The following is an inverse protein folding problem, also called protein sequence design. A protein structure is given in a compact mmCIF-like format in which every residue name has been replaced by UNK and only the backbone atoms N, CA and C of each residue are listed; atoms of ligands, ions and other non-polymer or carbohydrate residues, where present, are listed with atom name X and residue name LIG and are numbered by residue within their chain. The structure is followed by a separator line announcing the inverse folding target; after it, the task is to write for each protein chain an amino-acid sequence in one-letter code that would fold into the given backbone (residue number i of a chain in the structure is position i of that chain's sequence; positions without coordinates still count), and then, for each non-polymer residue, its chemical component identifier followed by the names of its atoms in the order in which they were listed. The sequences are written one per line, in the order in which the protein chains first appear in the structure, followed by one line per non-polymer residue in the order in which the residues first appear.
data_IF_664378534553
#
_entry.id   IF_664378534553
#
_cell.length_a   1.000
_cell.length_b   1.000
_cell.length_c   1.000
_cell.angle_alpha   90.00
_cell.angle_beta   90.00
_cell.angle_gamma   90.00
#
_symmetry.space_group_name_H-M   'P 1'
#
loop_
_entity.id
_entity.type
_entity.pdbx_description
1 polymer ?
#
# COMPACT_ATOMS: atom_id res chain seq x y z
N UNK A 1 38.83 8.57 6.61
CA UNK A 1 39.09 7.50 6.03
C UNK A 1 38.64 6.45 5.11
N UNK A 2 38.83 6.24 4.12
CA UNK A 2 37.98 5.48 3.22
C UNK A 2 37.26 4.77 3.67
N UNK A 3 35.94 4.34 3.65
CA UNK A 3 35.27 3.04 3.93
C UNK A 3 35.12 2.06 3.22
N UNK A 4 35.76 1.32 2.55
CA UNK A 4 35.84 0.22 1.49
C UNK A 4 34.87 -0.87 1.96
N UNK A 5 33.58 -0.75 2.15
CA UNK A 5 32.60 -1.93 2.32
C UNK A 5 31.83 -1.98 1.12
N UNK A 6 32.06 -2.74 0.03
CA UNK A 6 30.84 -2.87 -1.04
C UNK A 6 30.13 -3.94 -1.12
N UNK A 7 29.08 -3.51 -0.31
CA UNK A 7 28.22 -4.59 -0.20
C UNK A 7 28.11 -5.66 -1.34
N UNK A 8 27.86 -6.76 -1.89
CA UNK A 8 27.66 -7.40 -2.60
C UNK A 8 26.31 -8.20 -2.82
N UNK A 9 26.08 -8.54 -4.00
CA UNK A 9 24.79 -8.98 -3.98
C UNK A 9 24.73 -10.87 -2.81
N UNK A 10 25.73 -11.26 -2.75
CA UNK A 10 25.60 -12.31 -2.45
C UNK A 10 25.81 -11.98 -0.64
N UNK A 11 26.22 -10.91 0.01
CA UNK A 11 26.36 -10.36 1.38
C UNK A 11 24.66 -9.85 1.39
N UNK A 12 24.02 -9.02 0.23
CA UNK A 12 22.57 -8.93 0.30
C UNK A 12 21.47 -10.07 0.69
N UNK A 13 21.84 -10.91 -0.13
CA UNK A 13 20.97 -12.08 -0.59
C UNK A 13 20.90 -12.33 0.82
N UNK A 14 22.23 -13.22 1.66
CA UNK A 14 22.69 -13.36 2.93
C UNK A 14 21.96 -13.18 3.71
N UNK A 15 21.97 -11.89 4.04
CA UNK A 15 21.35 -10.59 4.99
C UNK A 15 20.05 -10.81 4.83
N UNK A 16 19.08 -10.62 3.47
CA UNK A 16 17.86 -10.96 3.48
C UNK A 16 16.86 -12.15 4.24
N UNK A 17 18.15 -13.09 3.67
CA UNK A 17 17.55 -14.73 4.04
C UNK A 17 17.64 -14.66 5.97
N UNK A 18 18.78 -14.44 6.31
CA UNK A 18 18.74 -13.95 7.68
C UNK A 18 17.29 -13.40 8.35
N UNK A 19 17.58 -12.23 7.84
CA UNK A 19 16.84 -11.12 8.31
C UNK A 19 15.23 -12.18 8.35
N UNK A 20 14.94 -12.88 7.63
CA UNK A 20 13.36 -13.40 7.05
C UNK A 20 13.62 -14.80 8.84
N UNK A 21 14.32 -15.75 8.74
CA UNK A 21 14.79 -17.09 8.89
C UNK A 21 15.91 -17.06 9.68
N UNK A 22 16.68 -16.33 10.13
CA UNK A 22 17.67 -16.41 10.90
C UNK A 22 17.70 -15.74 11.96
N UNK A 23 18.33 -16.50 13.10
CA UNK A 23 18.92 -15.95 14.12
C UNK A 23 20.20 -15.90 14.65
N UNK A 24 20.19 -14.87 15.21
CA UNK A 24 22.06 -14.35 15.50
C UNK A 24 22.00 -13.85 16.99
N UNK A 25 22.69 -14.61 17.70
CA UNK A 25 23.01 -14.50 19.63
C UNK A 25 24.10 -13.52 19.56
N UNK A 26 23.84 -12.57 20.93
CA UNK A 26 24.82 -11.39 20.87
C UNK A 26 26.63 -12.19 21.35
N UNK A 27 26.55 -13.36 21.24
CA UNK A 27 27.88 -13.76 21.47
C UNK A 27 28.27 -14.29 19.81
N UNK A 28 27.64 -13.72 18.90
CA UNK A 28 27.66 -14.24 17.53
C UNK A 28 27.23 -15.82 16.83
N UNK A 29 26.33 -16.46 18.02
CA UNK A 29 26.02 -17.66 16.84
C UNK A 29 25.39 -17.44 15.97
N UNK A 30 25.03 -17.68 14.92
CA UNK A 30 24.36 -17.42 13.82
C UNK A 30 23.56 -19.56 13.67
N UNK A 31 21.75 -18.99 13.85
CA UNK A 31 20.98 -20.04 13.08
C UNK A 31 20.04 -19.87 12.13
N UNK A 32 19.68 -20.70 11.20
CA UNK A 32 18.97 -20.20 10.02
C UNK A 32 17.74 -21.62 10.12
N UNK A 33 16.43 -21.53 10.37
CA UNK A 33 15.59 -22.34 10.27
C UNK A 33 14.55 -22.53 9.37
N UNK A 34 14.59 -23.28 8.59
CA UNK A 34 13.63 -23.26 7.47
C UNK A 34 13.59 -24.65 6.72
N UNK A 35 12.12 -25.25 6.25
CA UNK A 35 12.02 -26.51 5.86
C UNK A 35 12.53 -27.13 4.71
N UNK A 36 12.68 -25.99 3.25
CA UNK A 36 13.18 -25.93 2.41
C UNK A 36 14.79 -26.45 2.37
N UNK A 37 15.27 -27.61 1.85
CA UNK A 37 15.98 -28.08 1.54
C UNK A 37 16.81 -27.33 0.99
N UNK A 38 16.50 -26.67 -0.35
CA UNK A 38 17.26 -25.82 -1.33
C UNK A 38 17.70 -24.29 -0.40
N UNK A 39 16.82 -23.59 0.10
CA UNK A 39 17.42 -22.61 0.72
C UNK A 39 18.08 -22.73 1.97
N UNK A 40 18.25 -23.88 2.88
CA UNK A 40 18.98 -24.29 3.48
C UNK A 40 20.23 -24.85 2.62
N UNK A 41 20.93 -25.40 1.69
CA UNK A 41 21.88 -25.63 0.91
C UNK A 41 22.57 -24.06 0.34
N UNK A 42 21.26 -23.06 -0.24
CA UNK A 42 21.82 -22.00 -0.20
C UNK A 42 22.59 -21.14 0.63
N UNK A 43 21.96 -20.48 1.99
CA UNK A 43 22.21 -20.46 3.19
C UNK A 43 23.97 -20.94 3.28
N UNK A 44 23.93 -22.35 3.22
CA UNK A 44 25.54 -23.11 3.70
C UNK A 44 26.48 -22.70 2.54
N UNK A 45 25.98 -22.31 1.43
CA UNK A 45 27.17 -21.90 0.21
C UNK A 45 26.83 -20.52 0.85
N UNK A 46 26.10 -19.35 0.67
CA UNK A 46 26.74 -18.20 0.83
C UNK A 46 27.29 -18.29 1.96
N UNK A 47 27.15 -18.33 3.07
CA UNK A 47 27.91 -18.73 4.12
C UNK A 47 29.24 -19.44 4.18
N UNK A 48 29.28 -19.99 3.51
CA UNK A 48 31.31 -20.77 2.86
C UNK A 48 32.12 -19.57 2.27
N UNK A 49 31.01 -19.01 0.76
CA UNK A 49 31.86 -18.40 0.18
C UNK A 49 32.10 -16.51 1.24
N UNK A 50 31.24 -16.27 1.80
CA UNK A 50 31.59 -15.08 2.24
C UNK A 50 32.46 -15.43 3.80
N UNK A 51 32.54 -16.07 4.47
CA UNK A 51 33.29 -16.71 5.68
C UNK A 51 34.53 -17.47 5.98
N UNK A 52 34.61 -18.95 4.45
CA UNK A 52 35.53 -19.91 4.58
C UNK A 52 34.82 -20.70 5.62
N UNK A 53 33.64 -20.29 6.28
CA UNK A 53 32.91 -21.37 7.71
C UNK A 53 32.51 -22.52 6.88
N UNK A 54 31.78 -23.22 7.89
CA UNK A 54 31.09 -24.90 7.85
C UNK A 54 29.63 -24.24 8.50
N UNK A 55 28.48 -25.07 7.91
CA UNK A 55 27.47 -25.27 8.22
C UNK A 55 27.49 -26.77 8.88
N UNK A 56 26.46 -26.74 10.16
CA UNK A 56 26.08 -28.27 9.90
C UNK A 56 24.71 -28.08 10.33
N UNK A 57 23.92 -29.23 9.67
CA UNK A 57 22.70 -29.32 9.71
C UNK A 57 21.87 -30.40 11.10
N UNK A 58 21.32 -30.19 11.77
CA UNK A 58 20.34 -30.46 12.60
C UNK A 58 18.73 -30.46 12.57
N UNK A 59 18.07 -31.76 12.66
CA UNK A 59 16.77 -31.90 12.91
C UNK A 59 16.28 -31.76 14.36
N UNK A 60 15.43 -30.42 14.21
CA UNK A 60 14.58 -30.17 15.73
C UNK A 60 13.16 -30.19 15.62
N UNK A 61 12.35 -30.41 16.96
CA UNK A 61 11.25 -29.92 16.96
C UNK A 61 10.71 -28.58 16.88
N UNK A 62 9.59 -28.37 15.73
CA UNK A 62 9.17 -26.83 15.58
C UNK A 62 8.54 -26.23 17.62
N UNK A 63 9.60 -24.78 17.35
CA UNK A 63 8.44 -24.22 18.26
C UNK A 63 7.08 -24.01 18.28
N UNK A 64 6.30 -24.04 16.73
CA UNK A 64 5.28 -23.53 16.72
C UNK A 64 4.22 -24.58 16.90
N UNK A 65 5.15 -26.20 16.12
CA UNK A 65 4.00 -27.42 16.81
C UNK A 65 5.53 -28.46 17.15
N UNK A 66 5.16 -28.92 18.13
CA UNK A 66 6.47 -29.82 18.59
C UNK A 66 6.10 -31.30 18.37
N UNK A 67 5.19 -31.79 17.17
CA UNK A 67 5.13 -32.77 16.22
C UNK A 67 5.38 -32.30 15.36
N UNK A 68 5.97 -31.55 14.54
CA UNK A 68 6.70 -31.64 13.50
C UNK A 68 8.15 -30.87 13.84
N UNK A 69 8.53 -31.66 12.78
CA UNK A 69 10.26 -31.45 12.77
C UNK A 69 10.79 -30.09 11.95
N UNK A 70 11.96 -29.58 12.16
CA UNK A 70 12.76 -28.89 10.99
C UNK A 70 13.74 -28.79 11.35
N UNK A 71 14.35 -28.43 9.82
CA UNK A 71 15.65 -28.22 9.60
C UNK A 71 16.00 -27.06 9.94
N UNK A 72 17.14 -26.96 10.96
CA UNK A 72 17.95 -25.98 11.43
C UNK A 72 19.41 -26.19 10.72
N UNK A 73 20.41 -24.96 10.43
CA UNK A 73 21.39 -24.83 10.02
C UNK A 73 21.89 -24.12 11.09
N UNK A 74 23.01 -24.58 12.09
CA UNK A 74 24.43 -23.81 12.97
C UNK A 74 25.12 -23.57 11.94
N UNK A 75 25.41 -21.91 11.93
CA UNK A 75 26.88 -21.52 10.87
C UNK A 75 27.75 -21.38 11.98
N UNK A 76 29.29 -21.97 11.45
CA UNK A 76 30.35 -21.45 12.20
C UNK A 76 31.81 -21.75 11.14
N UNK A 77 33.14 -20.52 12.49
CA UNK A 77 33.87 -20.47 11.30
C UNK A 77 34.00 -18.75 11.42
N UNK A 78 32.90 -18.08 11.82
CA UNK A 78 33.79 -16.62 11.52
C UNK A 78 32.92 -15.72 12.57
N UNK A 79 33.31 -15.92 14.06
CA UNK A 79 31.87 -15.15 15.05
C UNK A 79 31.95 -13.61 15.10
N UNK A 80 33.74 -12.90 14.50
CA UNK A 80 33.35 -11.65 14.81
C UNK A 80 32.91 -11.04 13.34
N UNK A 81 32.19 -11.84 12.25
CA UNK A 81 31.66 -11.71 10.89
C UNK A 81 30.02 -11.67 11.16
N UNK A 82 29.73 -12.58 12.26
CA UNK A 82 28.33 -13.07 12.45
C UNK A 82 28.04 -11.83 13.65
N UNK A 83 28.46 -11.82 14.57
CA UNK A 83 28.59 -10.40 15.38
C UNK A 83 27.92 -9.30 14.63
N UNK A 84 29.09 -8.71 13.68
CA UNK A 84 28.97 -8.10 12.55
C UNK A 84 27.32 -7.82 12.00
N UNK A 85 27.22 -9.03 11.71
CA UNK A 85 25.68 -9.15 10.74
C UNK A 85 24.64 -9.04 11.90
N UNK A 86 24.81 -9.35 13.16
CA UNK A 86 23.50 -9.27 14.04
C UNK A 86 23.49 -8.04 13.91
N UNK A 87 24.36 -6.79 14.62
CA UNK A 87 24.90 -5.38 14.34
C UNK A 87 24.43 -5.03 13.00
N UNK A 88 23.84 -5.65 11.82
CA UNK A 88 22.98 -5.11 10.63
C UNK A 88 21.75 -5.15 10.46
N UNK A 89 21.56 -6.59 11.08
CA UNK A 89 19.70 -7.27 10.76
C UNK A 89 19.02 -6.66 12.46
N UNK A 90 19.64 -6.54 13.68
CA UNK A 90 19.30 -6.15 14.71
C UNK A 90 19.00 -4.22 15.11
N UNK A 91 17.89 -4.13 15.99
CA UNK A 91 18.06 -2.99 16.67
C UNK A 91 18.69 -3.00 17.37
N UNK A 92 18.81 -1.91 18.37
CA UNK A 92 19.30 -1.59 19.98
C UNK A 92 18.43 -2.79 20.99
N UNK A 93 17.24 -2.42 20.47
CA UNK A 93 15.99 -2.71 21.08
C UNK A 93 15.78 -4.32 20.60
N UNK A 94 16.47 -4.63 20.38
CA UNK A 94 16.08 -6.29 19.65
C UNK A 94 15.48 -6.87 18.56
N UNK A 95 15.10 -5.78 18.00
CA UNK A 95 13.46 -6.20 16.55
C UNK A 95 14.49 -6.11 15.58
N UNK A 96 14.33 -6.89 14.42
CA UNK A 96 15.07 -7.19 13.28
C UNK A 96 14.81 -6.23 12.85
N UNK A 97 15.31 -5.63 11.45
CA UNK A 97 15.76 -4.81 10.53
C UNK A 97 16.01 -4.85 9.11
N UNK A 98 15.80 -4.12 7.91
CA UNK A 98 16.66 -3.98 6.81
C UNK A 98 17.75 -3.49 7.94
N UNK A 99 19.00 -3.66 6.89
CA UNK A 99 20.44 -3.34 7.29
C UNK A 99 20.42 -1.48 6.92
N UNK A 100 20.70 -0.89 7.09
CA UNK A 100 21.32 0.36 6.73
C UNK A 100 21.62 0.42 5.91
N UNK A 101 23.17 -0.50 5.58
CA UNK A 101 23.80 -0.35 4.37
C UNK A 101 23.07 -1.13 3.05
N UNK A 102 21.70 -1.66 3.09
CA UNK A 102 20.97 -1.76 2.13
C UNK A 102 20.12 -1.07 1.98
N UNK A 103 19.46 -0.30 2.87
CA UNK A 103 18.67 1.05 2.54
C UNK A 103 19.34 2.32 2.00
N UNK A 104 20.60 2.35 1.81
CA UNK A 104 21.50 3.15 1.22
C UNK A 104 22.51 2.64 -0.08
N UNK A 105 22.04 1.32 -0.13
CA UNK A 105 22.30 0.67 -1.71
C UNK A 105 22.28 0.80 -2.71
N UNK A 106 22.30 0.56 -3.72
CA UNK A 106 22.13 0.54 -5.37
C UNK A 106 20.89 -0.60 -5.33
N UNK A 107 20.10 -0.20 -5.68
CA UNK A 107 18.62 -1.04 -6.25
C UNK A 107 18.76 -2.37 -6.76
N UNK A 108 20.41 -3.06 -7.20
CA UNK A 108 20.32 -4.44 -7.56
C UNK A 108 20.81 -4.52 -6.29
N UNK A 109 21.31 -4.08 -5.61
CA UNK A 109 21.58 -4.91 -4.21
C UNK A 109 20.71 -4.88 -2.87
N UNK A 110 20.18 -4.30 -3.06
CA UNK A 110 18.68 -4.33 -2.60
C UNK A 110 17.78 -5.04 -3.05
N UNK A 111 17.57 -5.58 -4.12
CA UNK A 111 16.49 -6.16 -4.84
C UNK A 111 17.14 -7.51 -4.71
N UNK A 112 18.86 -7.93 -4.53
CA UNK A 112 19.32 -9.44 -3.60
C UNK A 112 18.80 -9.45 -2.28
N UNK A 113 18.95 -8.46 -1.27
CA UNK A 113 18.25 -8.63 -0.05
C UNK A 113 16.68 -9.13 -0.33
N UNK A 114 16.02 -8.09 -0.83
CA UNK A 114 14.46 -8.67 -0.95
C UNK A 114 14.90 -9.78 -1.15
N UNK A 115 15.22 -10.35 -2.65
CA UNK A 115 14.74 -11.72 -3.04
C UNK A 115 15.15 -12.08 -2.10
N UNK A 116 16.56 -12.41 -1.24
CA UNK A 116 16.97 -13.17 -0.05
C UNK A 116 16.11 -13.25 0.97
N UNK A 117 15.09 -11.76 1.57
CA UNK A 117 13.94 -12.11 2.40
C UNK A 117 12.65 -13.12 1.88
N UNK A 118 12.51 -12.63 0.62
CA UNK A 118 11.53 -13.25 -0.01
C UNK A 118 11.38 -14.58 0.57
N UNK A 119 12.61 -15.13 0.00
CA UNK A 119 12.89 -16.58 -0.04
C UNK A 119 12.41 -17.31 1.10
N UNK A 120 13.58 -16.65 2.51
CA UNK A 120 13.01 -16.98 3.38
C UNK A 120 12.05 -17.25 4.04
N UNK A 121 11.22 -15.86 3.51
CA UNK A 121 9.81 -15.56 5.02
C UNK A 121 8.42 -16.63 4.11
N UNK A 122 8.58 -16.81 2.84
CA UNK A 122 8.01 -17.54 2.04
C UNK A 122 7.00 -17.93 2.28
N UNK A 123 5.69 -17.09 2.57
CA UNK A 123 4.21 -17.38 2.19
C UNK A 123 3.92 -17.92 0.48
N UNK A 124 4.35 -19.33 0.32
CA UNK A 124 4.48 -20.24 -0.95
C UNK A 124 2.93 -20.00 -1.39
N UNK A 125 1.87 -19.54 -0.91
CA UNK A 125 0.36 -19.24 -0.94
C UNK A 125 -0.01 -17.71 -2.10
N UNK A 126 0.94 -17.16 -1.88
CA UNK A 126 0.79 -15.28 -2.42
C UNK A 126 1.71 -15.25 -3.59
N UNK A 127 1.56 -14.49 -4.26
CA UNK A 127 2.14 -13.83 -5.41
C UNK A 127 3.53 -12.85 -4.97
N UNK A 128 3.63 -12.83 -3.76
CA UNK A 128 4.73 -12.40 -2.99
C UNK A 128 3.83 -10.71 -2.72
N UNK A 129 3.04 -10.42 -2.41
CA UNK A 129 1.80 -9.32 -2.13
C UNK A 129 1.61 -9.09 -0.43
N UNK A 130 2.05 -9.93 0.12
CA UNK A 130 1.80 -10.03 2.12
C UNK A 130 3.21 -10.44 2.24
N UNK A 131 3.51 -9.45 3.08
CA UNK A 131 4.76 -9.62 4.31
C UNK A 131 4.21 -9.74 5.83
N UNK A 132 4.68 -10.53 6.76
CA UNK A 132 4.06 -10.73 7.84
C UNK A 132 5.23 -10.36 8.98
N UNK A 133 5.10 -9.34 9.99
CA UNK A 133 6.33 -9.07 10.85
C UNK A 133 5.48 -8.80 12.28
N UNK A 134 6.07 -8.73 13.12
CA UNK A 134 6.18 -8.56 14.47
C UNK A 134 6.91 -7.64 14.96
N UNK A 135 8.42 -7.24 14.00
CA UNK A 135 8.91 -6.07 14.30
C UNK A 135 8.73 -4.90 13.21
N UNK A 136 8.15 -4.00 14.36
CA UNK A 136 8.10 -2.38 13.80
C UNK A 136 8.85 -1.70 12.64
N UNK A 137 9.90 -1.97 13.51
CA UNK A 137 11.14 -1.61 12.22
C UNK A 137 11.76 -2.17 11.22
N UNK A 138 11.28 -3.44 10.85
CA UNK A 138 11.75 -4.64 9.88
C UNK A 138 10.49 -4.54 9.03
N UNK A 139 9.06 -3.84 9.28
CA UNK A 139 7.73 -3.68 8.25
C UNK A 139 8.52 -2.03 8.34
N UNK A 140 8.75 -1.09 8.75
CA UNK A 140 8.97 0.04 8.20
C UNK A 140 9.88 0.17 7.01
N UNK A 141 11.19 -0.41 7.18
CA UNK A 141 12.08 -0.70 6.59
C UNK A 141 11.96 -1.64 4.88
N UNK A 142 11.03 -2.23 5.10
CA UNK A 142 10.22 -3.16 4.28
C UNK A 142 9.25 -2.64 3.12
N UNK A 143 8.22 -1.65 3.70
CA UNK A 143 8.16 -0.81 3.13
C UNK A 143 8.21 0.42 2.49
N UNK A 144 9.80 1.40 2.71
CA UNK A 144 10.23 2.11 2.25
C UNK A 144 11.06 1.87 0.75
N UNK A 145 11.61 0.17 0.78
CA UNK A 145 12.02 -0.48 -0.12
C UNK A 145 11.11 -0.92 -1.16
N UNK A 146 10.00 -1.03 -1.04
CA UNK A 146 8.95 -1.27 -1.83
C UNK A 146 8.26 0.25 -2.83
N UNK A 147 7.94 0.82 -1.90
CA UNK A 147 7.71 2.01 -2.26
C UNK A 147 8.40 2.91 -3.12
N UNK A 148 10.28 2.85 -2.17
CA UNK A 148 10.90 3.51 -3.51
C UNK A 148 10.94 3.25 -4.98
N UNK A 149 10.36 1.53 -5.04
CA UNK A 149 10.45 1.47 -6.22
C UNK A 149 9.06 1.58 -7.56
N UNK A 150 8.39 2.06 -6.27
CA UNK A 150 6.64 2.48 -7.03
C UNK A 150 5.84 1.01 -6.78
N UNK A 151 6.25 0.29 -6.00
CA UNK A 151 5.57 -0.27 -5.45
C UNK A 151 4.32 -0.01 -4.15
N UNK A 152 3.45 0.71 -3.95
CA UNK A 152 2.73 0.88 -3.05
C UNK A 152 2.25 -0.23 -2.42
N UNK A 153 2.61 0.11 -0.72
CA UNK A 153 2.71 -0.94 0.26
C UNK A 153 1.75 0.20 1.46
N UNK A 154 0.33 -0.97 1.73
CA UNK A 154 -0.26 -0.22 2.84
C UNK A 154 -0.17 -1.47 3.84
N UNK A 155 -0.02 -0.89 5.38
CA UNK A 155 0.35 -1.92 6.80
C UNK A 155 -0.70 -1.77 7.39
N UNK A 156 -1.71 -2.84 8.07
CA UNK A 156 -2.51 -3.49 9.28
C UNK A 156 -1.49 -3.85 9.75
N UNK A 157 -2.46 -3.43 11.30
CA UNK A 157 -1.93 -4.10 12.62
C UNK A 157 -2.81 -5.16 13.42
N UNK A 158 -2.28 -6.16 13.23
CA UNK A 158 -2.88 -7.24 13.88
C UNK A 158 -2.26 -7.50 15.32
N UNK A 159 -3.57 -7.32 16.35
CA UNK A 159 -2.88 -7.23 18.08
C UNK A 159 -3.48 -9.21 18.42
N UNK A 160 -2.36 -9.85 18.96
CA UNK A 160 -2.35 -10.94 19.12
C UNK A 160 -1.91 -11.27 20.81
N UNK A 161 -2.76 -11.12 21.36
CA UNK A 161 -1.95 -10.86 22.88
C UNK A 161 -1.81 -9.92 23.19
N UNK A 162 -0.28 -9.67 23.71
CA UNK A 162 0.51 -9.26 24.03
C UNK A 162 1.48 -8.23 22.68
N UNK A 163 1.37 -9.42 21.71
CA UNK A 163 2.24 -8.88 20.36
C UNK A 163 1.01 -8.28 19.58
N UNK A 164 2.04 -7.36 18.91
CA UNK A 164 1.29 -6.25 17.79
C UNK A 164 2.27 -7.08 16.08
N UNK A 165 1.64 -7.85 15.56
CA UNK A 165 1.93 -7.89 14.21
C UNK A 165 1.44 -6.88 12.70
N UNK A 166 2.66 -6.78 12.16
CA UNK A 166 1.96 -5.40 11.32
C UNK A 166 2.13 -6.50 9.55
N UNK A 167 1.26 -6.91 8.77
CA UNK A 167 0.57 -7.08 7.82
C UNK A 167 0.97 -6.07 6.62
N UNK A 168 1.89 -6.37 6.00
CA UNK A 168 2.29 -5.61 4.88
C UNK A 168 1.81 -6.12 3.71
N UNK A 169 0.81 -5.67 2.71
CA UNK A 169 0.27 -5.70 1.51
C UNK A 169 0.76 -4.58 0.30
N UNK A 170 1.67 -5.74 -0.42
CA UNK A 170 2.51 -4.82 -1.18
C UNK A 170 2.04 -4.94 -2.66
N UNK A 171 1.60 -3.74 -3.58
CA UNK A 171 1.22 -3.56 -4.91
C UNK A 171 1.89 -4.28 -5.82
N UNK A 172 0.78 -4.38 -6.50
CA UNK A 172 1.65 -4.63 -8.01
C UNK A 172 3.15 -3.71 -8.42
N UNK A 173 3.56 -4.21 -9.24
CA UNK A 173 4.63 -3.17 -10.23
C UNK A 173 3.70 -2.16 -10.69
N UNK A 174 4.13 -1.28 -11.10
CA UNK A 174 3.14 0.10 -11.57
C UNK A 174 3.87 -0.36 -12.99
N UNK A 175 3.54 -0.75 -13.46
CA UNK A 175 3.82 -1.00 -15.17
C UNK A 175 3.40 0.66 -15.77
N UNK A 176 4.41 1.57 -15.48
CA UNK A 176 4.35 2.72 -15.80
C UNK A 176 4.93 3.03 -17.53
N UNK A 177 3.93 3.64 -18.45
CA UNK A 177 4.33 3.41 -19.75
C UNK A 177 3.18 3.75 -20.81
N UNK A 178 2.20 4.89 -20.55
CA UNK A 178 1.36 5.59 -21.22
C UNK A 178 1.17 7.01 -21.31
N UNK A 179 1.46 7.35 -19.85
CA UNK A 179 1.17 8.86 -19.37
C UNK A 179 2.17 9.48 -18.45
N UNK A 180 3.15 10.40 -18.72
CA UNK A 180 3.80 11.19 -17.80
C UNK A 180 5.45 11.14 -17.47
N UNK A 181 6.01 10.19 -18.66
CA UNK A 181 7.19 10.42 -18.73
C UNK A 181 7.78 11.50 -19.15
N UNK A 182 7.51 12.41 -19.17
CA UNK A 182 8.01 13.66 -19.81
C UNK A 182 8.03 14.87 -18.53
N UNK A 183 7.54 14.31 -17.71
CA UNK A 183 7.55 15.18 -15.89
C UNK A 183 8.49 14.46 -14.71
N UNK A 184 9.57 13.55 -15.21
CA UNK A 184 10.66 13.16 -14.69
C UNK A 184 11.85 13.49 -15.25
N UNK A 185 12.67 13.90 -14.03
CA UNK A 185 13.82 14.46 -14.69
C UNK A 185 14.57 13.32 -13.76
N UNK A 186 16.20 13.00 -13.80
CA UNK A 186 17.06 12.35 -13.26
C UNK A 186 17.27 12.74 -11.73
N UNK A 187 17.30 11.78 -11.24
CA UNK A 187 17.79 12.39 -9.22
C UNK A 187 18.49 12.99 -8.70
N UNK A 188 19.65 12.70 -9.95
CA UNK A 188 21.02 14.04 -9.57
C UNK A 188 20.46 15.29 -9.88
N UNK A 189 19.64 15.47 -10.90
CA UNK A 189 19.19 17.58 -11.08
C UNK A 189 18.44 17.51 -9.88
N UNK A 190 18.12 17.13 -8.93
CA UNK A 190 16.98 17.58 -8.00
C UNK A 190 17.95 18.11 -6.81
N UNK A 191 18.19 19.41 -6.78
CA UNK A 191 18.78 20.65 -6.15
C UNK A 191 17.69 20.82 -5.33
N UNK A 192 17.81 20.45 -3.82
CA UNK A 192 17.15 20.81 -2.73
C UNK A 192 16.99 22.85 -3.10
N UNK A 193 16.14 23.54 -3.84
CA UNK A 193 16.37 24.88 -3.98
C UNK A 193 14.88 25.48 -3.06
N UNK A 194 15.04 26.29 -1.70
CA UNK A 194 14.30 26.56 -0.90
C UNK A 194 14.39 28.44 -1.41
N UNK A 195 13.51 28.79 -2.49
CA UNK A 195 12.90 30.13 -2.39
C UNK A 195 12.08 29.69 -3.50
N UNK A 196 11.21 29.83 -3.35
CA UNK A 196 10.11 29.89 -4.37
C UNK A 196 9.55 31.46 -3.92
N UNK A 197 9.82 32.65 -5.29
CA UNK A 197 9.02 33.62 -5.43
C UNK A 197 8.31 33.65 -6.68
N UNK A 198 7.24 32.78 -5.88
CA UNK A 198 5.80 33.09 -6.80
C UNK A 198 4.78 33.94 -6.54
N UNK A 199 4.82 34.84 -7.17
CA UNK A 199 3.43 35.32 -7.50
C UNK A 199 2.74 34.69 -8.01
N UNK A 200 1.12 35.01 -6.68
CA UNK A 200 0.07 34.57 -7.37
C UNK A 200 -0.60 33.10 -7.76
N UNK A 201 0.02 32.25 -6.62
CA UNK A 201 -0.62 30.81 -6.50
C UNK A 201 -0.37 30.72 -4.73
N UNK A 202 -2.02 30.60 -4.20
CA UNK A 202 -2.13 30.16 -2.82
C UNK A 202 -1.61 28.11 -2.82
N UNK A 203 -0.68 28.48 -1.89
CA UNK A 203 0.03 27.13 -1.42
C UNK A 203 -0.35 26.74 -0.74
N UNK A 204 -1.78 25.36 0.39
CA UNK A 204 -2.09 25.44 1.45
C UNK A 204 -1.33 24.11 1.77
N UNK A 205 -0.52 24.58 3.27
CA UNK A 205 -0.07 22.95 3.81
C UNK A 205 -1.11 22.94 4.56
N UNK A 206 -1.48 21.81 4.80
CA UNK A 206 -2.57 21.05 5.82
C UNK A 206 -1.62 20.77 6.80
N UNK A 207 -1.31 21.34 7.76
CA UNK A 207 -0.71 20.88 9.33
C UNK A 207 -1.89 20.15 9.85
N UNK A 208 -1.85 18.91 9.87
CA UNK A 208 -2.20 17.53 10.10
C UNK A 208 -1.49 17.18 11.48
N UNK A 209 -1.84 16.76 12.21
CA UNK A 209 -0.70 16.17 13.59
C UNK A 209 -0.19 14.93 12.58
N UNK A 210 -0.86 14.21 12.13
CA UNK A 210 -0.25 12.60 11.25
C UNK A 210 0.87 13.44 10.06
N UNK A 211 0.47 14.47 9.42
CA UNK A 211 1.35 15.03 8.25
C UNK A 211 0.58 14.89 7.25
N UNK A 212 -0.21 14.32 7.06
CA UNK A 212 -1.06 13.68 5.93
C UNK A 212 -2.92 13.79 6.16
N UNK A 213 -3.13 14.46 4.93
CA UNK A 213 -4.61 15.00 4.85
C UNK A 213 -5.63 13.52 4.40
N UNK A 214 -6.56 12.93 5.29
CA UNK A 214 -7.57 11.90 4.79
C UNK A 214 -9.08 12.02 4.30
N UNK A 215 -9.69 11.99 3.55
CA UNK A 215 -11.38 12.09 3.47
C UNK A 215 -12.15 10.75 3.55
N UNK A 216 -11.88 10.09 3.86
CA UNK A 216 -12.81 8.54 4.47
C UNK A 216 -12.10 7.72 5.62
N UNK A 217 -12.72 6.29 5.26
CA UNK A 217 -12.09 5.72 6.06
C UNK A 217 -10.51 5.02 5.91
N UNK A 218 -9.93 5.18 7.05
CA UNK A 218 -8.70 4.32 6.69
C UNK A 218 -7.94 4.62 5.60
N UNK A 219 -7.24 6.00 5.36
CA UNK A 219 -6.60 6.67 4.93
C UNK A 219 -7.30 6.65 3.23
N UNK A 220 -8.26 6.28 3.07
CA UNK A 220 -9.36 6.02 1.61
C UNK A 220 -9.97 7.32 1.47
N UNK A 221 -9.91 8.12 -0.18
CA UNK A 221 -10.16 9.69 -0.55
C UNK A 221 -11.42 9.11 -0.96
N UNK A 222 -12.65 8.93 -0.73
CA UNK A 222 -13.75 8.52 -1.50
C UNK A 222 -14.82 9.71 -1.60
N UNK A 223 -14.56 10.37 -2.41
CA UNK A 223 -14.78 11.72 -2.86
C UNK A 223 -15.42 11.88 -4.21
N UNK A 224 -16.22 11.91 -4.54
CA UNK A 224 -17.11 12.12 -6.45
C UNK A 224 -17.43 13.23 -6.89
N UNK A 225 -17.39 13.39 -7.83
CA UNK A 225 -17.48 14.69 -8.38
C UNK A 225 -17.78 14.55 -10.21
N UNK A 226 -18.76 15.19 -10.94
CA UNK A 226 -18.36 15.89 -12.38
C UNK A 226 -16.90 15.39 -12.74
N UNK A 227 -16.08 15.73 -11.67
CA UNK A 227 -14.64 15.87 -12.37
C UNK A 227 -13.60 14.61 -12.44
N UNK A 228 -14.75 13.35 -11.48
CA UNK A 228 -14.12 12.07 -11.02
C UNK A 228 -13.60 11.38 -12.66
N UNK A 229 -12.52 10.43 -12.41
CA UNK A 229 -11.80 10.05 -13.18
C UNK A 229 -12.84 9.06 -13.52
N UNK A 230 -12.76 8.30 -14.55
CA UNK A 230 -13.70 7.09 -15.60
C UNK A 230 -13.33 5.94 -14.84
N UNK A 231 -12.23 5.87 -14.44
CA UNK A 231 -11.36 4.51 -13.93
C UNK A 231 -12.46 4.19 -13.19
N UNK A 232 -12.85 5.06 -12.27
CA UNK A 232 -13.67 5.18 -10.70
C UNK A 232 -14.96 4.30 -11.08
N UNK A 233 -16.10 3.54 -10.50
CA UNK A 233 -17.43 3.29 -10.59
C UNK A 233 -18.37 4.31 -10.64
N UNK A 234 -18.63 5.79 -10.10
CA UNK A 234 -19.53 5.87 -9.71
C UNK A 234 -19.08 7.15 -11.52
N UNK A 235 -18.22 7.65 -11.38
CA UNK A 235 -18.06 8.23 -12.72
C UNK A 235 -18.19 6.90 -14.34
N UNK A 236 -17.69 6.06 -13.71
CA UNK A 236 -17.96 4.62 -14.69
C UNK A 236 -19.46 4.78 -15.49
N UNK A 237 -20.44 4.33 -14.64
CA UNK A 237 -21.84 4.54 -14.44
C UNK A 237 -22.55 5.96 -14.70
N UNK A 238 -21.83 7.01 -14.38
CA UNK A 238 -22.53 8.09 -14.67
C UNK A 238 -22.29 8.66 -16.31
N UNK A 239 -20.88 8.50 -16.38
CA UNK A 239 -20.70 8.65 -17.98
C UNK A 239 -21.05 7.28 -18.45
N UNK A 240 -21.16 6.26 -18.73
CA UNK A 240 -22.40 4.96 -19.20
C UNK A 240 -23.69 5.37 -19.29
N UNK A 241 -24.49 5.59 -18.28
CA UNK A 241 -25.96 5.99 -18.47
C UNK A 241 -26.12 7.32 -19.36
N UNK A 242 -25.02 8.36 -19.89
CA UNK A 242 -25.12 9.11 -20.44
C UNK A 242 -25.00 8.74 -22.23
N UNK A 243 -23.94 7.92 -22.09
CA UNK A 243 -23.50 6.94 -23.61
C UNK A 243 -24.40 6.32 -23.94
N UNK A 244 -25.17 5.38 -23.23
CA UNK A 244 -26.27 4.60 -23.44
C UNK A 244 -27.83 5.64 -23.85
N UNK A 245 -28.01 6.85 -22.73
CA UNK A 245 -28.96 7.49 -23.41
C UNK A 245 -28.82 8.23 -24.57
N UNK A 246 -27.72 8.31 -24.92
CA UNK A 246 -27.05 9.25 -26.23
C UNK A 246 -27.33 8.34 -27.15
N UNK A 247 -27.37 7.06 -27.59
CA UNK A 247 -27.26 6.00 -28.30
C UNK A 247 -25.68 5.70 -28.93
N UNK A 248 -24.50 5.54 -27.80
CA UNK A 248 -23.38 5.85 -27.91
C UNK A 248 -22.93 4.27 -27.42
N UNK A 249 -23.18 3.85 -26.33
CA UNK A 249 -23.22 2.54 -26.23
C UNK A 249 -24.95 1.59 -26.20
N UNK A 250 -24.59 0.48 -25.76
CA UNK A 250 -25.45 -0.50 -25.47
C UNK A 250 -25.83 -0.91 -24.22
N UNK A 251 -24.72 -1.77 -23.39
CA UNK A 251 -24.81 -1.90 -22.57
C UNK A 251 -23.80 -1.48 -21.81
N UNK A 252 -23.64 -1.07 -19.85
CA UNK A 252 -22.39 -1.13 -19.33
C UNK A 252 -22.01 -2.30 -18.46
N UNK A 253 -20.64 -2.74 -18.65
CA UNK A 253 -20.11 -3.76 -18.09
C UNK A 253 -19.50 -3.34 -16.96
N UNK A 254 -19.88 -4.33 -16.04
CA UNK A 254 -19.73 -3.93 -14.10
C UNK A 254 -19.08 -4.89 -13.52
N UNK A 255 -18.55 -4.53 -12.21
CA UNK A 255 -18.36 -5.77 -11.49
C UNK A 255 -18.71 -6.24 -10.23
N UNK A 256 -18.44 -5.73 -9.04
CA UNK A 256 -19.38 -6.31 -7.67
C UNK A 256 -20.64 -5.03 -7.66
N UNK A 257 -21.48 -5.42 -7.70
CA UNK A 257 -22.82 -4.48 -7.40
C UNK A 257 -23.44 -4.76 -6.21
N UNK A 258 -23.03 -5.42 -5.39
CA UNK A 258 -23.73 -5.54 -3.57
C UNK A 258 -22.37 -4.53 -2.97
N UNK A 259 -21.19 -3.89 -3.50
CA UNK A 259 -20.16 -3.39 -2.84
C UNK A 259 -20.51 -1.94 -2.10
N UNK A 260 -21.29 -1.69 -0.55
CA UNK A 260 -21.50 -0.33 -0.58
C UNK A 260 -19.94 0.50 0.15
N UNK A 261 -20.48 1.63 -0.15
CA UNK A 261 -19.37 2.54 0.37
C UNK A 261 -20.37 3.84 0.31
N UNK A 262 -19.41 4.65 1.68
CA UNK A 262 -19.61 6.43 1.78
C UNK A 262 -19.36 6.96 0.72
N UNK A 263 -20.27 7.89 -0.17
CA UNK A 263 -19.68 8.52 -1.13
C UNK A 263 -20.71 9.78 -0.77
N UNK A 264 -19.65 10.98 -0.97
CA UNK A 264 -19.59 12.26 -0.72
C UNK A 264 -19.03 13.17 -1.85
N UNK A 265 -19.83 14.29 -1.88
CA UNK A 265 -19.35 15.22 -2.64
C UNK A 265 -18.12 16.45 -2.48
N UNK A 266 -17.10 15.98 -3.75
CA UNK A 266 -16.10 16.26 -3.54
C UNK A 266 -15.61 17.93 -3.15
N UNK A 267 -17.04 18.66 -3.10
CA UNK A 267 -16.82 20.16 -3.28
C UNK A 267 -17.03 20.69 -1.96
N UNK A 268 -17.68 19.51 -1.18
CA UNK A 268 -18.66 19.83 0.51
C UNK A 268 -16.93 19.27 1.16
N UNK A 269 -16.15 18.33 0.46
CA UNK A 269 -14.93 17.52 1.37
C UNK A 269 -13.98 18.57 1.33
N UNK A 270 -13.49 19.54 -0.04
CA UNK A 270 -12.91 20.63 0.26
C UNK A 270 -12.96 21.93 1.13
N UNK A 271 -14.34 22.29 1.82
CA UNK A 271 -14.38 23.10 2.28
C UNK A 271 -14.55 22.49 3.91
N UNK A 272 -14.99 21.31 4.64
CA UNK A 272 -14.08 20.55 5.43
C UNK A 272 -12.14 20.57 5.35
N UNK A 273 -11.50 20.51 4.74
CA UNK A 273 -10.04 21.09 4.32
C UNK A 273 -9.42 22.28 4.40
N UNK A 274 -10.69 22.99 4.22
CA UNK A 274 -10.57 24.78 4.65
C UNK A 274 -10.65 24.64 6.13
N UNK A 275 -11.64 24.20 6.79
CA UNK A 275 -12.37 24.31 8.02
C UNK A 275 -10.97 23.47 9.19
N UNK A 276 -10.58 23.08 8.66
CA UNK A 276 -9.55 22.61 9.12
C UNK A 276 -8.11 22.91 9.95
N UNK A 277 -8.05 23.94 8.82
CA UNK A 277 -6.73 24.82 8.85
C UNK A 277 -7.21 26.22 9.66
N UNK A 278 -8.78 26.14 9.84
CA UNK A 278 -9.28 27.47 10.82
C UNK A 278 -8.95 27.50 12.56
N UNK A 279 -8.59 26.16 12.43
CA UNK A 279 -8.50 25.60 13.60
C UNK A 279 -7.32 26.29 14.48
N UNK A 280 -7.09 26.60 16.28
CA UNK A 280 -6.62 26.86 16.57
C UNK A 280 -5.27 25.70 16.96
N UNK A 281 -5.43 24.33 16.75
CA UNK A 281 -4.46 23.45 17.05
C UNK A 281 -4.80 22.32 15.72
N UNK A 282 -3.70 21.77 15.48
CA UNK A 282 -3.95 20.52 14.14
C UNK A 282 -4.47 19.75 15.15
N UNK A 283 -4.95 18.77 14.40
CA UNK A 283 -5.94 17.64 14.73
C UNK A 283 -6.32 16.99 13.44
N UNK A 284 -6.28 15.71 13.44
CA UNK A 284 -7.41 14.96 12.40
C UNK A 284 -8.43 14.64 12.65
N UNK A 285 -9.52 14.44 11.51
CA UNK A 285 -10.67 14.41 11.16
C UNK A 285 -11.14 13.26 10.54
N UNK A 286 -11.73 12.78 10.20
CA UNK A 286 -13.16 11.89 9.26
C UNK A 286 -13.95 12.88 8.91
N UNK A 287 -13.88 12.82 7.78
CA UNK A 287 -15.06 13.72 6.65
C UNK A 287 -15.45 12.18 5.86
N UNK A 288 -16.53 12.67 6.23
CA UNK A 288 -17.47 11.14 5.37
C UNK A 288 -19.00 11.56 5.26
N UNK A 289 -19.96 11.21 4.37
CA UNK A 289 -21.02 11.59 4.76
C UNK A 289 -21.82 11.08 5.94
N UNK A 290 -21.76 9.49 6.41
CA UNK A 290 -22.23 8.78 7.79
C UNK A 290 -23.50 8.09 7.05
N UNK A 291 -23.36 8.11 5.53
CA UNK A 291 -24.40 6.73 5.26
C UNK A 291 -23.80 6.33 4.05
N UNK A 292 -24.04 4.95 3.33
CA UNK A 292 -23.69 3.67 2.84
C UNK A 292 -24.56 3.32 1.65
N UNK A 293 -24.07 3.46 0.24
CA UNK A 293 -24.70 2.77 -0.70
C UNK A 293 -24.35 1.92 -1.45
N UNK A 294 -24.94 0.88 -2.11
CA UNK A 294 -24.45 -0.23 -2.90
C UNK A 294 -24.12 0.45 -4.11
N UNK A 295 -23.29 -0.13 -5.27
CA UNK A 295 -22.71 0.31 -6.43
C UNK A 295 -24.41 0.26 -7.23
N UNK A 296 -24.93 -1.24 -6.97
CA UNK A 296 -26.72 -1.09 -7.14
C UNK A 296 -27.46 0.16 -7.55
N UNK A 297 -27.48 0.47 -6.21
CA UNK A 297 -28.52 1.53 -5.98
C UNK A 297 -27.99 2.91 -6.25
N UNK A 298 -26.39 3.09 -6.53
CA UNK A 298 -26.20 4.33 -7.47
C UNK A 298 -26.26 4.13 -9.01
N UNK A 299 -26.09 2.79 -9.22
CA UNK A 299 -26.65 2.59 -11.19
C UNK A 299 -28.11 2.79 -11.04
N UNK A 300 -29.50 1.96 -9.97
CA UNK A 300 -30.68 2.49 -10.36
C UNK A 300 -30.88 3.85 -10.25
N UNK A 301 -30.54 4.53 -9.63
CA UNK A 301 -30.90 6.00 -9.18
C UNK A 301 -30.25 6.54 -10.43
N UNK A 302 -28.61 6.35 -11.04
CA UNK A 302 -28.32 6.94 -12.32
C UNK A 302 -29.17 6.47 -13.86
N UNK A 303 -29.37 5.44 -13.94
CA UNK A 303 -30.35 5.30 -14.73
C UNK A 303 -31.88 5.50 -14.93
N UNK A 304 -32.48 5.61 -13.70
CA UNK A 304 -33.63 5.94 -13.61
C UNK A 304 -33.85 7.81 -13.79
N UNK A 305 -32.88 8.19 -14.06
CA UNK A 305 -32.79 9.96 -13.94
C UNK A 305 -32.83 10.38 -15.01
N UNK A 306 -32.36 9.36 -16.05
CA UNK A 306 -32.63 9.58 -17.25
C UNK A 306 -34.08 8.67 -18.08
N UNK A 307 -34.64 8.20 -16.97
CA UNK A 307 -35.63 7.41 -17.56
C UNK A 307 -35.57 6.01 -18.39
N UNK A 308 -34.46 5.05 -17.61
CA UNK A 308 -33.88 4.00 -18.50
C UNK A 308 -34.19 3.06 -16.92
N UNK A 309 -34.30 1.93 -17.20
CA UNK A 309 -33.85 0.83 -16.19
C UNK A 309 -32.61 0.40 -16.43
N UNK A 310 -31.69 0.37 -14.81
CA UNK A 310 -30.42 -0.69 -15.40
C UNK A 310 -30.37 -2.27 -15.69
N UNK A 311 -31.49 -2.82 -15.33
CA UNK A 311 -31.82 -3.48 -15.74
C UNK A 311 -31.65 -4.54 -16.93
N UNK A 312 -31.80 -3.50 -17.82
CA UNK A 312 -31.89 -3.62 -19.42
C UNK A 312 -30.83 -3.86 -19.97
N UNK A 313 -29.41 -3.13 -18.84
CA UNK A 313 -28.10 -2.91 -19.64
C UNK A 313 -27.06 -3.08 -19.05
N UNK A 314 -27.32 -3.32 -17.77
CA UNK A 314 -26.07 -3.29 -17.06
C UNK A 314 -25.87 -4.78 -17.16
N UNK A 315 -24.76 -5.22 -16.76
CA UNK A 315 -24.05 -6.35 -17.46
C UNK A 315 -22.79 -6.82 -16.19
N UNK A 316 -22.85 -8.07 -15.95
CA UNK A 316 -21.72 -8.48 -14.78
C UNK A 316 -20.73 -8.76 -15.59
N UNK A 317 -19.43 -8.60 -15.16
CA UNK A 317 -18.20 -8.75 -15.88
C UNK A 317 -17.10 -9.45 -15.03
N UNK A 318 -16.61 -10.83 -15.49
CA UNK A 318 -15.72 -11.21 -13.99
C UNK A 318 -14.40 -10.46 -14.19
N UNK A 319 -13.81 -9.56 -15.34
CA UNK A 319 -12.75 -8.82 -15.39
C UNK A 319 -12.79 -7.84 -13.99
N UNK A 320 -14.16 -7.33 -13.89
CA UNK A 320 -14.08 -6.28 -13.03
C UNK A 320 -14.52 -6.30 -11.79
N UNK A 321 -14.44 -8.18 -11.29
CA UNK A 321 -14.17 -8.11 -9.96
C UNK A 321 -12.82 -8.55 -9.47
N UNK A 322 -13.15 -8.52 -8.45
CA UNK A 322 -11.75 -8.02 -7.41
C UNK A 322 -11.67 -9.15 -6.45
N UNK A 323 -10.53 -9.90 -6.20
CA UNK A 323 -9.91 -11.29 -5.71
C UNK A 323 -10.21 -10.71 -4.26
N UNK A 324 -9.92 -9.82 -3.64
CA UNK A 324 -10.50 -9.72 -2.07
C UNK A 324 -11.29 -8.79 -2.30
N UNK A 325 -12.54 -8.55 -2.03
CA UNK A 325 -13.32 -6.99 -2.29
C UNK A 325 -13.49 -6.57 -0.75
N UNK A 326 -13.84 -4.72 -0.53
CA UNK A 326 -13.69 -4.67 0.51
C UNK A 326 -15.73 -4.98 0.16
N UNK A 327 -16.34 -5.22 1.70
CA UNK A 327 -18.08 -5.72 1.17
C UNK A 327 -18.02 -3.87 1.53
N UNK A 328 -17.51 -3.23 2.68
CA UNK A 328 -18.86 -2.04 3.30
C UNK A 328 -17.38 -1.24 3.78
N UNK A 329 -17.67 0.28 3.65
CA UNK A 329 -17.02 1.62 4.06
C UNK A 329 -17.83 2.56 4.44
N UNK A 330 -17.83 2.88 5.43
CA UNK A 330 -18.76 3.63 5.86
C UNK A 330 -18.10 4.73 7.36
N UNK A 331 -18.13 6.05 6.72
CA UNK A 331 -16.81 6.81 8.01
C UNK A 331 -18.13 7.39 9.36
N UNK A 332 -17.69 7.91 10.44
CA UNK A 332 -18.45 8.62 11.38
C UNK A 332 -17.64 10.14 11.46
N UNK A 333 -18.37 11.59 11.23
CA UNK A 333 -18.38 12.72 10.73
C UNK A 333 -18.46 13.29 12.14
N UNK A 334 -18.70 12.84 12.99
CA UNK A 334 -19.10 13.06 14.68
C UNK A 334 -17.92 14.25 14.61
N UNK A 335 -16.67 13.98 15.32
CA UNK A 335 -15.83 14.86 15.51
C UNK A 335 -15.89 16.00 14.20
N UNK A 336 -15.94 15.82 13.28
CA UNK A 336 -15.70 17.03 11.97
C UNK A 336 -17.12 17.82 12.37
N UNK A 337 -18.17 17.16 12.58
CA UNK A 337 -19.55 17.99 13.14
C UNK A 337 -19.48 18.89 14.52
N UNK A 338 -19.05 18.46 15.38
CA UNK A 338 -18.62 18.79 16.74
C UNK A 338 -17.77 19.94 16.70
N UNK A 339 -16.51 19.90 16.09
CA UNK A 339 -15.42 20.64 16.62
C UNK A 339 -15.47 21.56 15.13
N UNK A 340 -15.56 21.36 13.87
CA UNK A 340 -14.91 22.29 12.64
C UNK A 340 -16.71 22.60 12.28
N UNK A 341 -17.78 22.43 12.89
CA UNK A 341 -19.28 22.90 12.18
C UNK A 341 -19.67 21.97 11.21
N UNK A 342 -18.52 21.31 10.58
CA UNK A 342 -18.96 20.34 9.14
C UNK A 342 -19.76 19.25 9.15
N UNK A 343 -20.60 19.63 7.98
CA UNK A 343 -21.83 18.66 7.71
C UNK A 343 -21.52 18.35 6.33
N UNK A 344 -21.91 17.40 5.75
CA UNK A 344 -22.42 17.24 4.16
C UNK A 344 -23.31 17.93 3.91
N UNK A 345 -23.40 18.60 2.78
CA UNK A 345 -24.57 19.51 2.18
C UNK A 345 -25.45 18.58 1.02
N UNK A 346 -24.29 17.59 0.22
CA UNK A 346 -25.01 17.13 -1.43
C UNK A 346 -25.37 15.59 -0.69
N UNK A 347 -26.84 15.69 -0.95
CA UNK A 347 -27.21 14.33 -0.26
C UNK A 347 -26.53 13.39 -1.30
N UNK A 348 -26.29 11.94 -1.44
CA UNK A 348 -26.30 11.25 -2.46
C UNK A 348 -26.89 11.06 -3.15
N UNK A 349 -28.66 11.12 -3.74
CA UNK A 349 -29.54 11.10 -4.43
C UNK A 349 -29.07 12.34 -5.51
N UNK A 350 -28.41 13.57 -5.01
CA UNK A 350 -27.49 14.82 -5.97
C UNK A 350 -27.04 14.85 -6.66
N UNK A 351 -25.96 13.88 -5.44
CA UNK A 351 -24.47 14.17 -6.14
C UNK A 351 -24.65 12.63 -7.35
N UNK A 352 -25.46 11.86 -7.51
CA UNK A 352 -25.41 11.41 -8.50
C UNK A 352 -26.21 11.84 -10.12
N UNK A 353 -27.28 12.38 -9.63
CA UNK A 353 -27.92 13.73 -10.76
C UNK A 353 -26.65 14.25 -10.96
N UNK A 354 -26.39 15.17 -10.57
CA UNK A 354 -25.16 16.41 -11.00
C UNK A 354 -24.39 15.66 -12.28
N UNK A 355 -23.90 14.04 -11.45
CA UNK A 355 -22.56 13.54 -12.04
C UNK A 355 -23.43 13.47 -13.70
N UNK A 356 -24.24 12.77 -13.82
CA UNK A 356 -25.37 12.49 -15.05
C UNK A 356 -25.15 13.43 -15.52
N UNK A 357 -25.90 14.67 -15.00
CA UNK A 357 -26.34 15.21 -16.17
C UNK A 357 -25.35 16.44 -16.43
N UNK A 358 -24.34 16.25 -16.09
CA UNK A 358 -22.75 16.55 -16.45
C UNK A 358 -22.23 15.96 -17.68
N UNK A 359 -22.47 14.76 -17.54
CA UNK A 359 -21.77 13.66 -18.28
C UNK A 359 -22.65 14.10 -19.63
N UNK A 360 -23.77 13.87 -19.38
CA UNK A 360 -24.82 14.01 -20.44
C UNK A 360 -24.55 15.52 -21.34
N UNK A 361 -24.21 16.10 -20.71
CA UNK A 361 -23.26 17.92 -21.25
C UNK A 361 -22.76 17.82 -22.40
N UNK A 362 -21.66 17.32 -21.57
CA UNK A 362 -20.14 16.86 -22.22
C UNK A 362 -20.04 15.81 -23.25
N UNK A 363 -21.24 14.82 -23.52
CA UNK A 363 -20.91 13.96 -24.82
C UNK A 363 -21.78 14.83 -25.48
N UNK A 364 -22.98 15.67 -25.31
CA UNK A 364 -23.61 16.39 -25.90
C UNK A 364 -22.78 17.28 -26.71
N UNK A 365 -22.06 18.20 -26.13
CA UNK A 365 -21.26 19.08 -26.69
C UNK A 365 -19.72 18.36 -27.87
N UNK A 366 -19.42 17.32 -27.43
CA UNK A 366 -18.30 16.59 -27.93
C UNK A 366 -18.91 16.15 -29.16
N UNK A 367 -20.57 15.63 -29.36
CA UNK A 367 -21.28 15.67 -31.00
C UNK A 367 -21.56 16.77 -31.63
N UNK A 368 -21.55 18.08 -31.03
CA UNK A 368 -21.78 19.26 -31.73
C UNK A 368 -19.96 19.22 -32.92
#
# INVERSE_FOLDING_TARGET
MPNWGALTSELAEFLGLLTAEGYVSDEGRIQFTNNDPALRERVTTLWSRLTLGTASLRTVPSGFNPEREVGQLYLSGSPTFAKWVRGQIYSSSGHKRVPQLVLNSASDLQNAFLAGYYAGDGLKAGNGDGIKTNSPVLAQGLCWLYISRGRPCSVYVEQRGEYSYYQLNIGSDQVFGQKGQHLRREPSEVRRVDVVPVSDAWVYDLETESGVFCAGVGRLIVHNSPRRGLEFSTRKISHGVAQIKLGLAEELRMGNMESQRDWGFAGDYVEAMWLMLQQEQPDDFVIATGETHSVREFAELAFAHVGLDYRDFVVQDERFMRPAEVDLLVGNPQKAQQVLGWTPKTTFQELVQQMVDADMQLLKEQKR
#
